data_IF_637291440065
#
_entry.id   IF_637291440065
#
_cell.length_a   1.000
_cell.length_b   1.000
_cell.length_c   1.000
_cell.angle_alpha   90.00
_cell.angle_beta   90.00
_cell.angle_gamma   90.00
#
_symmetry.space_group_name_H-M   'P 1'
#
loop_
_entity.id
_entity.type
_entity.pdbx_description
1 polymer ?
#
# COMPACT_ATOMS: atom_id res chain seq x y z
N UNK A 1 -0.04 2.17 16.05
CA UNK A 1 1.17 3.09 16.14
C UNK A 1 0.99 4.30 14.64
N UNK A 2 1.29 5.45 14.72
CA UNK A 2 1.22 6.16 13.45
C UNK A 2 2.40 6.56 13.01
N UNK A 3 2.13 5.99 11.66
CA UNK A 3 3.87 6.01 10.91
C UNK A 3 3.53 7.60 10.09
N UNK A 4 4.55 8.47 10.38
CA UNK A 4 4.66 9.44 9.16
C UNK A 4 5.52 9.31 8.66
N UNK A 5 5.60 10.01 7.25
CA UNK A 5 6.85 9.85 5.77
C UNK A 5 6.67 11.16 5.17
N UNK A 6 7.93 11.79 5.15
CA UNK A 6 7.87 13.23 3.99
C UNK A 6 7.20 12.44 2.50
N UNK A 7 6.55 13.17 1.62
CA UNK A 7 6.31 12.81 0.39
C UNK A 7 7.03 14.35 -0.02
N UNK A 8 7.65 14.28 -1.41
CA UNK A 8 8.27 15.45 -1.92
C UNK A 8 7.08 15.93 -2.70
N UNK A 9 6.94 17.46 -2.40
CA UNK A 9 5.77 18.56 -2.75
C UNK A 9 5.28 18.31 -3.70
N UNK A 10 6.48 17.92 -4.94
CA UNK A 10 5.44 17.93 -6.72
C UNK A 10 5.29 17.01 -6.71
N UNK A 11 4.55 15.25 -5.83
CA UNK A 11 4.35 14.42 -5.71
C UNK A 11 2.49 14.41 -4.92
N UNK A 12 2.45 15.48 -4.16
CA UNK A 12 1.29 15.79 -3.26
C UNK A 12 0.10 16.20 -4.83
N UNK A 13 0.03 16.53 -5.40
CA UNK A 13 -0.54 16.72 -5.63
C UNK A 13 -1.28 15.83 -7.11
N UNK A 14 -0.30 14.79 -7.41
CA UNK A 14 -0.84 13.83 -8.34
C UNK A 14 -1.32 12.71 -7.60
N UNK A 15 -0.71 11.94 -5.99
CA UNK A 15 -1.03 11.61 -5.47
C UNK A 15 -2.80 11.98 -5.02
N UNK A 16 -3.26 12.73 -5.06
CA UNK A 16 -4.30 13.10 -4.62
C UNK A 16 -5.42 13.06 -6.14
N UNK A 17 -4.86 13.57 -7.04
CA UNK A 17 -5.68 13.20 -8.49
C UNK A 17 -5.61 11.54 -8.58
N UNK A 18 -4.38 10.56 -8.46
CA UNK A 18 -4.79 8.92 -8.69
C UNK A 18 -5.73 8.65 -7.89
N UNK A 19 -5.91 9.28 -6.51
CA UNK A 19 -6.96 8.85 -5.58
C UNK A 19 -8.16 9.24 -5.78
N UNK A 20 -8.58 10.44 -6.44
CA UNK A 20 -10.03 10.45 -6.99
C UNK A 20 -10.19 9.83 -8.11
N UNK A 21 -9.15 9.63 -8.97
CA UNK A 21 -9.39 8.52 -10.00
C UNK A 21 -10.23 7.29 -9.47
N UNK A 22 -8.88 6.78 -8.60
CA UNK A 22 -9.59 5.36 -8.00
C UNK A 22 -10.60 5.16 -6.79
N UNK A 23 -11.40 6.86 -7.27
CA UNK A 23 -12.51 6.75 -6.21
C UNK A 23 -12.59 6.80 -4.43
N UNK A 24 -11.10 6.99 -4.13
CA UNK A 24 -10.49 7.06 -3.34
C UNK A 24 -10.99 8.77 -2.45
N UNK A 25 -11.97 9.21 -2.15
CA UNK A 25 -11.99 10.91 -1.83
C UNK A 25 -11.80 11.32 -0.48
N UNK A 26 -10.70 11.87 -0.80
CA UNK A 26 -10.93 13.40 0.81
C UNK A 26 -9.84 12.44 1.74
N UNK A 27 -9.02 11.31 1.56
CA UNK A 27 -8.07 10.59 2.46
C UNK A 27 -7.32 10.04 1.48
N UNK A 28 -6.16 10.52 1.41
CA UNK A 28 -4.28 10.09 1.47
C UNK A 28 -4.08 9.30 1.37
N UNK A 29 -4.34 9.27 3.09
CA UNK A 29 -3.94 7.42 4.28
C UNK A 29 -4.17 6.52 3.74
N UNK A 30 -5.80 6.85 3.29
CA UNK A 30 -6.11 5.77 2.91
C UNK A 30 -6.01 4.94 1.77
N UNK A 31 -5.75 6.21 0.52
CA UNK A 31 -5.26 5.76 -0.27
C UNK A 31 -3.80 4.89 -0.35
N UNK A 32 -2.86 5.32 0.31
CA UNK A 32 -1.84 4.49 0.61
C UNK A 32 -2.03 3.61 0.79
N UNK A 33 -3.00 3.40 2.13
CA UNK A 33 -3.62 1.64 2.84
C UNK A 33 -3.52 1.12 1.35
N UNK A 34 -4.48 1.26 0.62
CA UNK A 34 -5.15 0.58 -0.09
C UNK A 34 -3.66 0.08 -1.10
N UNK A 35 -2.75 0.89 -1.68
CA UNK A 35 -2.10 0.45 -2.78
C UNK A 35 -1.28 -0.51 -1.90
N UNK A 36 -0.50 0.10 -0.56
CA UNK A 36 0.29 -0.96 0.23
C UNK A 36 -0.52 -2.57 0.36
N UNK A 37 -1.57 -2.28 1.05
CA UNK A 37 -2.55 -3.48 0.91
C UNK A 37 -2.39 -4.59 -0.09
N UNK A 38 -2.91 -3.90 -1.24
CA UNK A 38 -2.65 -4.71 -2.61
C UNK A 38 -1.37 -5.16 -2.46
N UNK A 39 -0.42 -4.28 -2.72
CA UNK A 39 1.24 -4.87 -3.30
C UNK A 39 1.33 -5.89 -1.92
N UNK A 40 1.37 -5.71 -0.63
CA UNK A 40 1.40 -6.76 0.07
C UNK A 40 0.57 -7.70 -0.31
N UNK A 41 -0.76 -8.15 -0.61
CA UNK A 41 -1.31 -9.26 -1.20
C UNK A 41 -0.80 -10.13 -2.43
N UNK A 42 -0.75 -9.52 -3.32
CA UNK A 42 0.20 -10.03 -4.26
C UNK A 42 1.61 -10.49 -4.23
N UNK A 43 1.94 -9.93 -3.19
CA UNK A 43 3.69 -10.56 -2.74
C UNK A 43 3.16 -11.57 -1.93
N UNK A 44 2.00 -12.23 -1.45
CA UNK A 44 1.41 -13.36 -0.42
C UNK A 44 2.20 -13.16 0.89
N UNK A 45 2.26 -11.43 1.39
CA UNK A 45 2.63 -11.20 2.25
C UNK A 45 1.75 -10.91 3.42
N UNK A 46 0.52 -10.76 3.32
CA UNK A 46 -0.46 -10.99 4.25
C UNK A 46 -0.89 -11.87 4.24
N UNK A 47 -0.36 -12.44 5.96
CA UNK A 47 -1.19 -13.56 6.59
C UNK A 47 0.07 -14.39 6.69
N UNK A 48 0.76 -13.89 6.90
CA UNK A 48 2.32 -14.78 7.00
C UNK A 48 2.13 -14.74 8.76
N UNK A 49 2.12 -15.29 9.54
CA UNK A 49 1.93 -15.03 10.88
C UNK A 49 3.42 -15.21 10.74
N UNK A 50 4.13 -14.09 11.78
CA UNK A 50 5.48 -14.01 12.01
C UNK A 50 6.64 -15.35 12.60
N UNK A 51 6.70 -15.68 11.59
CA UNK A 51 7.44 -17.11 11.33
C UNK A 51 7.31 -18.27 11.31
N UNK A 52 5.99 -18.69 11.44
CA UNK A 52 5.90 -20.11 11.15
C UNK A 52 4.25 -19.94 9.55
N UNK A 53 4.76 -20.66 8.80
CA UNK A 53 3.91 -20.29 7.52
C UNK A 53 4.31 -20.38 6.39
N UNK A 54 5.16 -21.73 5.75
CA UNK A 54 5.20 -21.56 3.94
C UNK A 54 5.61 -20.88 2.91
N UNK A 55 7.43 -21.12 2.79
CA UNK A 55 7.50 -21.58 1.21
C UNK A 55 6.79 -21.04 0.17
N UNK A 56 6.19 -19.39 -0.22
CA UNK A 56 5.95 -19.12 -1.61
C UNK A 56 6.83 -18.21 -2.31
N UNK A 57 7.93 -18.47 -2.27
CA UNK A 57 9.11 -17.98 -3.24
C UNK A 57 9.52 -19.63 -4.48
N UNK A 58 7.85 -19.39 -5.32
CA UNK A 58 8.38 -20.33 -6.46
C UNK A 58 8.29 -19.78 -7.23
N UNK A 59 9.53 -19.09 -7.70
CA UNK A 59 9.95 -19.08 -8.76
C UNK A 59 9.63 -19.37 -10.28
N UNK A 60 8.95 -19.17 -10.77
CA UNK A 60 8.43 -19.35 -12.25
C UNK A 60 8.81 -18.53 -13.42
#
# INVERSE_FOLDING_TARGET
MQVWSNIPDEWGPKVKKAAEIMGVKGNVSRYIWLLVWQNLRELGLLGVKNGEGETVLQEG
#
